data_IF_200640976996
#
_entry.id   IF_200640976996
#
_cell.length_a   1.000
_cell.length_b   1.000
_cell.length_c   1.000
_cell.angle_alpha   90.00
_cell.angle_beta   90.00
_cell.angle_gamma   90.00
#
_symmetry.space_group_name_H-M   'P 1'
#
loop_
_entity.id
_entity.type
_entity.pdbx_description
1 polymer ?
#
# COMPACT_ATOMS: atom_id res chain seq x y z
N UNK A 1 13.60 -2.67 2.48
CA UNK A 1 13.76 -1.46 1.67
C UNK A 1 13.08 -0.51 1.54
N UNK A 2 11.95 -0.51 1.26
CA UNK A 2 10.94 -0.24 0.51
C UNK A 2 10.43 1.10 1.56
N UNK A 3 9.78 0.96 2.95
CA UNK A 3 10.12 2.25 3.73
C UNK A 3 11.08 3.38 3.83
N UNK A 4 12.62 2.27 3.86
CA UNK A 4 13.86 2.99 3.63
C UNK A 4 13.63 4.00 2.86
N UNK A 5 13.41 3.80 1.19
CA UNK A 5 13.60 4.14 0.49
C UNK A 5 12.41 5.83 0.29
N UNK A 6 11.56 5.02 0.47
CA UNK A 6 10.03 5.79 0.40
C UNK A 6 9.87 7.04 1.12
N UNK A 7 9.81 6.51 2.05
CA UNK A 7 9.18 7.24 3.61
C UNK A 7 10.73 8.27 4.78
N UNK A 8 11.88 7.45 4.37
CA UNK A 8 12.33 8.25 4.50
C UNK A 8 13.61 8.97 3.31
N UNK A 9 14.57 8.47 2.72
CA UNK A 9 15.32 9.23 1.80
C UNK A 9 14.34 9.99 1.54
N UNK A 10 13.40 9.68 0.53
CA UNK A 10 12.52 10.45 -1.01
C UNK A 10 12.13 11.62 0.28
N UNK A 11 11.67 12.20 1.01
CA UNK A 11 11.01 13.31 1.54
C UNK A 11 12.33 14.31 2.34
N UNK A 12 13.56 13.78 2.31
CA UNK A 12 14.62 14.34 2.68
C UNK A 12 15.21 15.19 1.24
N UNK A 13 14.91 13.99 0.02
CA UNK A 13 15.21 14.31 -1.76
C UNK A 13 14.38 15.46 -1.28
N UNK A 14 13.10 15.58 -1.39
CA UNK A 14 11.73 16.27 -1.74
C UNK A 14 12.47 17.67 -1.69
N UNK A 15 12.76 18.07 -0.32
CA UNK A 15 13.01 18.72 0.41
C UNK A 15 14.45 19.62 0.20
N UNK A 16 15.32 19.01 -0.06
CA UNK A 16 16.75 19.32 -1.07
C UNK A 16 16.24 19.82 -2.08
N UNK A 17 15.11 19.49 -3.37
CA UNK A 17 15.16 19.72 -4.56
C UNK A 17 14.02 21.17 -4.19
N UNK A 18 13.19 20.72 -3.21
CA UNK A 18 12.02 22.32 -2.95
C UNK A 18 11.83 22.03 -1.79
N UNK A 19 12.72 23.20 -0.68
CA UNK A 19 12.20 23.24 0.27
C UNK A 19 11.01 23.72 0.69
N UNK A 20 9.98 24.30 -0.20
CA UNK A 20 8.92 24.95 0.14
C UNK A 20 7.61 23.85 0.12
N UNK A 21 8.11 22.55 -0.36
CA UNK A 21 7.10 21.49 -0.34
C UNK A 21 6.33 20.98 1.05
N UNK A 22 5.15 20.86 0.62
CA UNK A 22 4.21 20.12 2.32
C UNK A 22 4.15 18.62 1.57
N UNK A 23 4.69 17.89 2.78
CA UNK A 23 4.79 16.65 2.69
C UNK A 23 3.99 16.14 3.45
N UNK A 24 2.84 14.83 3.38
CA UNK A 24 1.92 14.44 4.50
C UNK A 24 2.60 12.82 4.48
N UNK A 25 3.08 12.50 5.19
CA UNK A 25 3.36 10.96 5.26
C UNK A 25 2.64 10.05 6.67
N UNK A 26 1.93 9.30 5.94
CA UNK A 26 1.07 8.22 7.12
C UNK A 26 1.36 6.67 6.91
N UNK A 27 1.37 6.25 8.26
CA UNK A 27 1.19 4.89 8.26
C UNK A 27 0.32 4.04 9.13
N UNK A 28 0.18 2.94 9.16
CA UNK A 28 -0.54 1.95 10.24
C UNK A 28 -0.55 2.66 11.53
N UNK A 29 0.28 2.91 12.10
CA UNK A 29 0.25 3.75 13.45
C UNK A 29 1.06 5.26 13.25
N UNK A 30 0.85 5.92 14.23
CA UNK A 30 1.52 7.46 14.77
C UNK A 30 2.76 7.32 15.19
N UNK A 31 3.48 5.87 16.22
CA UNK A 31 4.59 5.60 16.42
C UNK A 31 5.32 5.54 15.03
N UNK A 32 4.96 4.86 14.23
CA UNK A 32 5.76 4.50 13.32
C UNK A 32 5.55 5.46 12.09
N UNK A 33 4.97 6.47 11.93
CA UNK A 33 5.05 7.61 11.20
C UNK A 33 6.08 8.92 11.83
N UNK A 34 5.97 8.81 13.32
CA UNK A 34 6.70 9.43 14.22
C UNK A 34 8.17 9.24 13.68
N UNK A 35 8.31 7.76 13.82
CA UNK A 35 10.05 7.33 13.71
C UNK A 35 10.46 7.68 12.44
N UNK A 36 9.66 7.27 11.11
CA UNK A 36 10.10 7.67 10.06
C UNK A 36 10.12 9.39 10.21
N UNK A 37 9.43 10.46 10.74
CA UNK A 37 9.74 11.59 10.68
C UNK A 37 11.05 11.95 11.57
N UNK A 38 10.92 11.16 12.27
CA UNK A 38 12.45 11.46 13.30
C UNK A 38 13.96 10.88 12.15
N UNK A 39 14.14 9.92 11.37
CA UNK A 39 14.74 9.51 10.62
C UNK A 39 14.86 10.42 9.47
N UNK A 40 13.84 11.39 8.72
CA UNK A 40 14.30 12.70 7.87
C UNK A 40 14.70 13.16 8.39
N UNK A 41 14.69 13.45 9.50
CA UNK A 41 15.13 15.09 9.81
C UNK A 41 16.38 14.26 10.56
N UNK A 42 16.92 13.26 11.05
CA UNK A 42 18.12 12.77 10.92
C UNK A 42 18.76 12.53 9.79
N UNK A 43 18.37 12.64 8.46
CA UNK A 43 19.32 12.55 7.30
C UNK A 43 18.90 14.30 6.52
N UNK A 44 18.31 14.90 7.53
CA UNK A 44 18.42 16.65 7.24
C UNK A 44 19.44 17.24 7.47
N UNK A 45 19.45 16.67 8.87
CA UNK A 45 20.66 17.27 9.89
C UNK A 45 22.07 16.43 9.49
N UNK A 46 22.29 15.82 9.04
CA UNK A 46 23.51 15.04 8.58
C UNK A 46 24.20 16.32 7.37
N UNK A 47 25.67 16.10 7.78
CA UNK A 47 26.59 17.00 7.11
C UNK A 47 26.58 16.86 6.13
N UNK A 48 26.54 15.44 5.19
CA UNK A 48 26.62 15.42 3.83
C UNK A 48 25.12 15.72 3.27
N UNK A 49 24.20 15.99 4.06
CA UNK A 49 22.92 16.11 3.15
C UNK A 49 22.97 18.11 3.19
N UNK A 50 23.81 18.79 4.43
CA UNK A 50 24.01 20.44 3.86
C UNK A 50 24.61 20.63 3.09
N UNK A 51 25.82 20.19 3.30
CA UNK A 51 26.94 19.88 1.42
C UNK A 51 26.07 19.94 0.13
N UNK A 52 24.87 19.02 0.16
CA UNK A 52 24.21 18.56 -1.19
C UNK A 52 23.12 19.66 -1.51
N UNK A 53 22.61 19.74 0.11
CA UNK A 53 21.40 20.93 -0.14
C UNK A 53 21.63 22.35 1.24
N UNK A 54 22.30 23.01 0.90
CA UNK A 54 22.53 24.00 1.99
C UNK A 54 21.18 24.77 2.29
N UNK A 55 20.56 25.11 1.44
CA UNK A 55 19.00 25.97 2.32
C UNK A 55 18.25 24.92 3.00
N UNK A 56 18.43 23.98 2.69
CA UNK A 56 17.20 22.88 3.56
C UNK A 56 17.34 22.85 4.65
N UNK A 57 16.90 23.69 5.95
CA UNK A 57 17.33 23.18 7.70
C UNK A 57 16.45 23.28 7.98
N UNK A 58 17.03 22.41 9.21
CA UNK A 58 15.74 22.06 10.61
C UNK A 58 16.10 22.85 11.58
N UNK A 59 17.09 24.04 11.40
CA UNK A 59 17.46 24.83 12.70
C UNK A 59 18.38 25.88 12.01
N UNK A 60 18.59 27.11 12.89
CA UNK A 60 19.15 28.12 12.67
C UNK A 60 19.29 28.93 13.39
N UNK A 61 20.20 30.04 12.98
CA UNK A 61 20.83 31.35 14.14
C UNK A 61 19.92 32.60 13.82
N UNK A 62 19.10 33.40 14.81
CA UNK A 62 18.29 34.46 13.65
C UNK A 62 17.35 34.06 12.66
N UNK A 63 16.53 32.97 12.23
CA UNK A 63 15.13 32.85 12.24
C UNK A 63 13.90 33.16 12.70
N UNK A 64 13.50 34.24 12.49
CA UNK A 64 11.93 34.51 13.19
C UNK A 64 11.11 34.23 12.18
N UNK A 65 10.50 33.10 12.59
CA UNK A 65 9.05 32.51 11.98
C UNK A 65 7.87 33.68 12.83
N UNK A 66 6.65 33.95 12.32
CA UNK A 66 5.43 34.49 12.94
C UNK A 66 5.58 34.52 14.11
N UNK A 67 5.60 32.96 14.43
CA UNK A 67 6.04 32.62 16.49
C UNK A 67 7.29 32.46 16.88
N UNK A 68 8.29 33.18 15.91
CA UNK A 68 9.62 32.96 16.82
C UNK A 68 10.29 31.86 16.57
N UNK A 69 9.31 30.34 16.17
CA UNK A 69 10.83 29.77 16.00
C UNK A 69 9.82 28.72 14.91
N UNK A 70 10.50 28.45 14.05
CA UNK A 70 10.39 26.65 13.32
C UNK A 70 9.90 25.84 14.14
N UNK A 71 8.76 25.15 13.79
CA UNK A 71 7.72 23.58 14.42
C UNK A 71 8.68 22.88 14.35
N UNK A 72 9.36 22.25 14.80
CA UNK A 72 10.09 20.67 14.98
C UNK A 72 9.49 19.55 16.20
N UNK A 73 9.24 19.18 16.01
CA UNK A 73 9.02 17.83 16.84
C UNK A 73 8.97 16.74 15.83
N UNK A 74 8.34 15.21 16.66
CA UNK A 74 7.87 13.98 15.89
C UNK A 74 6.77 14.00 15.45
N UNK A 75 6.23 14.90 15.68
CA UNK A 75 4.25 15.07 14.35
C UNK A 75 4.52 15.60 13.31
N UNK A 76 5.62 16.57 13.43
CA UNK A 76 5.77 17.59 12.51
C UNK A 76 7.07 18.60 12.29
N UNK A 77 7.57 18.69 11.59
CA UNK A 77 8.90 19.72 10.92
C UNK A 77 8.37 20.89 9.58
N UNK A 78 9.18 21.80 10.04
CA UNK A 78 8.73 22.81 9.03
C UNK A 78 10.53 23.32 8.60
N UNK A 79 10.43 23.44 7.38
CA UNK A 79 11.88 24.00 6.53
C UNK A 79 12.04 25.63 7.20
N UNK A 80 13.08 25.71 7.82
CA UNK A 80 13.51 26.95 8.33
C UNK A 80 13.57 27.90 7.14
N UNK A 81 13.05 29.61 7.22
CA UNK A 81 12.97 30.04 6.07
C UNK A 81 12.31 30.07 4.79
N UNK A 82 11.48 28.89 4.64
CA UNK A 82 10.57 28.08 3.55
C UNK A 82 9.40 28.20 4.15
N UNK A 83 8.40 27.47 3.65
CA UNK A 83 7.39 27.26 3.66
C UNK A 83 6.60 25.96 3.96
N UNK A 84 8.27 24.89 3.79
CA UNK A 84 7.70 23.52 3.64
C UNK A 84 7.89 22.98 5.13
N UNK A 85 7.08 22.02 4.82
CA UNK A 85 6.20 21.33 6.33
C UNK A 85 6.45 19.80 5.94
N UNK A 86 6.76 18.81 7.18
CA UNK A 86 6.66 17.50 7.11
C UNK A 86 5.35 17.47 8.05
N UNK A 87 4.64 16.50 7.68
CA UNK A 87 3.39 15.99 8.46
C UNK A 87 3.23 14.22 9.12
N UNK A 88 3.73 13.61 9.86
CA UNK A 88 3.54 12.29 9.90
C UNK A 88 2.59 12.20 10.98
N UNK A 89 1.57 11.11 10.73
CA UNK A 89 0.48 10.58 10.96
C UNK A 89 -0.30 9.14 11.24
N UNK A 90 -0.22 8.84 12.11
CA UNK A 90 -1.08 7.35 12.06
C UNK A 90 -2.38 7.58 11.13
N UNK A 91 -3.36 6.18 10.55
CA UNK A 91 -4.20 5.98 9.52
C UNK A 91 -5.42 6.29 10.66
N UNK A 92 -6.35 7.52 10.70
CA UNK A 92 -6.95 7.85 11.20
C UNK A 92 -6.63 8.82 11.85
N UNK A 93 -5.48 9.45 12.12
CA UNK A 93 -4.74 10.85 12.97
C UNK A 93 -5.19 12.09 12.05
N UNK A 94 -4.54 12.63 12.82
CA UNK A 94 -5.38 14.37 12.48
C UNK A 94 -4.21 14.96 11.15
N UNK A 95 -4.70 14.96 10.00
CA UNK A 95 -4.43 15.33 9.12
C UNK A 95 -5.40 16.49 8.37
N UNK A 96 -6.23 17.04 9.11
CA UNK A 96 -7.35 17.97 8.43
C UNK A 96 -6.47 19.14 8.93
N UNK A 97 -6.80 19.98 7.60
CA UNK A 97 -6.36 21.49 7.86
C UNK A 97 -5.22 22.00 6.88
N UNK A 98 -4.43 20.60 6.49
CA UNK A 98 -3.24 20.72 5.45
C UNK A 98 -3.05 20.19 4.97
N UNK A 99 -3.03 20.81 3.77
CA UNK A 99 -2.65 20.52 2.07
C UNK A 99 -1.16 19.80 1.58
N UNK A 100 -1.11 18.50 0.95
CA UNK A 100 -0.14 17.96 0.88
C UNK A 100 0.64 17.92 -1.05
N UNK A 101 1.59 18.75 -0.99
CA UNK A 101 1.97 18.20 -2.20
C UNK A 101 2.51 17.43 -2.67
N UNK A 102 3.10 16.20 -1.71
CA UNK A 102 3.15 15.11 -1.90
C UNK A 102 2.87 14.18 -0.53
N UNK A 103 2.13 13.53 -1.15
CA UNK A 103 1.22 12.44 0.15
C UNK A 103 1.81 11.10 -0.01
N UNK A 104 2.42 10.85 1.27
CA UNK A 104 2.84 9.36 1.17
C UNK A 104 2.15 8.52 2.12
N UNK A 105 1.80 7.41 1.97
CA UNK A 105 1.19 6.10 2.39
C UNK A 105 2.49 4.96 2.44
N UNK A 106 2.46 4.48 3.61
CA UNK A 106 3.15 3.55 3.82
C UNK A 106 3.07 2.31 4.86
N UNK A 107 2.67 1.23 4.46
CA UNK A 107 1.79 0.06 5.08
C UNK A 107 1.22 0.47 5.85
N UNK A 108 -0.35 0.45 5.38
CA UNK A 108 -1.37 1.41 6.36
C UNK A 108 -2.44 0.25 7.06
N UNK A 109 -1.81 -1.15 6.79
CA UNK A 109 -2.37 -1.89 7.21
C UNK A 109 -0.95 -2.53 7.97
N UNK A 110 -1.69 -2.86 9.55
CA UNK A 110 -0.21 -3.66 10.11
C UNK A 110 -0.28 -5.03 10.06
N UNK A 111 -0.99 -6.10 9.83
CA UNK A 111 -1.09 -7.27 9.58
C UNK A 111 -2.07 -8.37 9.06
N UNK A 112 -1.83 -9.44 9.59
CA UNK A 112 -3.22 -10.14 8.72
C UNK A 112 -4.43 -10.07 9.38
N UNK A 113 -4.71 -9.98 10.26
CA UNK A 113 -6.10 -9.77 11.02
C UNK A 113 -6.45 -8.60 10.58
N UNK A 114 -5.81 -7.40 10.63
CA UNK A 114 -6.56 -6.26 10.07
C UNK A 114 -6.75 -6.16 8.43
N UNK A 115 -6.14 -6.79 8.05
CA UNK A 115 -6.09 -7.07 6.15
C UNK A 115 -7.68 -8.12 5.96
N UNK A 116 -7.40 -9.00 6.78
CA UNK A 116 -8.50 -10.04 6.49
C UNK A 116 -10.19 -9.30 7.46
N UNK A 117 -9.90 -8.32 7.90
CA UNK A 117 -10.94 -7.90 8.53
C UNK A 117 -11.77 -6.78 7.53
N UNK A 118 -12.92 -7.23 6.74
CA UNK A 118 -13.71 -6.48 5.92
C UNK A 118 -14.41 -4.60 6.52
N UNK A 119 -14.42 -4.94 8.19
CA UNK A 119 -14.59 -4.02 8.46
C UNK A 119 -13.74 -2.73 8.47
N UNK A 120 -12.24 -3.36 8.90
CA UNK A 120 -11.23 -2.55 8.93
C UNK A 120 -10.61 -1.92 7.27
N UNK A 121 -10.63 -2.88 6.55
CA UNK A 121 -10.54 -2.15 5.13
C UNK A 121 -11.47 -1.66 4.50
N UNK A 122 -12.67 -1.32 4.96
CA UNK A 122 -13.80 0.01 4.86
C UNK A 122 -13.58 1.01 5.60
N UNK A 123 -13.41 1.18 6.65
CA UNK A 123 -12.87 2.22 7.59
C UNK A 123 -11.32 2.66 7.02
N UNK A 124 -10.09 2.09 6.31
CA UNK A 124 -9.17 2.28 5.43
C UNK A 124 -9.57 3.13 4.22
N UNK A 125 -10.90 2.65 3.84
CA UNK A 125 -10.69 3.47 2.34
C UNK A 125 -12.15 4.59 2.59
N UNK A 126 -13.16 4.51 3.58
CA UNK A 126 -13.54 6.20 3.95
C UNK A 126 -12.15 6.88 4.85
N UNK A 127 -11.65 6.73 5.10
CA UNK A 127 -10.49 7.62 5.66
C UNK A 127 -9.61 7.94 4.52
N UNK A 128 -9.12 7.46 4.06
CA UNK A 128 -8.35 7.54 2.19
C UNK A 128 -9.46 8.48 1.51
N UNK A 129 -10.65 8.20 1.41
CA UNK A 129 -11.54 9.01 0.29
C UNK A 129 -12.02 9.99 1.23
N UNK A 130 -12.12 10.42 2.13
CA UNK A 130 -12.87 11.44 2.99
C UNK A 130 -11.91 12.35 3.50
N UNK A 131 -10.65 12.23 3.55
CA UNK A 131 -10.06 12.68 4.77
C UNK A 131 -8.50 12.84 4.39
N UNK A 132 -7.62 11.65 3.41
CA UNK A 132 -6.75 11.88 2.80
C UNK A 132 -6.22 12.55 1.73
N UNK A 133 -7.38 11.87 0.74
CA UNK A 133 -7.42 12.40 -0.71
C UNK A 133 -7.98 13.67 -1.05
N UNK A 134 -8.52 14.41 -0.06
CA UNK A 134 -8.79 15.68 0.31
C UNK A 134 -7.67 16.75 0.54
N UNK A 135 -6.51 16.08 0.71
CA UNK A 135 -5.92 17.31 1.35
C UNK A 135 -4.52 17.22 0.38
N UNK A 136 -4.78 16.23 -0.78
CA UNK A 136 -4.25 16.72 -2.14
C UNK A 136 -3.78 18.27 -2.62
N UNK A 137 -3.21 18.88 -2.87
CA UNK A 137 -2.43 19.39 -4.04
C UNK A 137 -3.39 19.78 -5.35
N UNK A 138 -3.83 20.76 -5.80
CA UNK A 138 -4.10 20.67 -7.20
C UNK A 138 -3.03 19.84 -8.05
N UNK A 139 -1.83 20.31 -8.32
CA UNK A 139 -0.46 19.29 -8.81
C UNK A 139 0.45 18.37 -7.61
N UNK A 140 -0.36 18.14 -6.62
CA UNK A 140 -0.07 16.93 -5.83
C UNK A 140 0.05 15.59 -6.45
N UNK A 141 0.93 14.51 -5.59
CA UNK A 141 0.92 13.13 -5.86
C UNK A 141 0.90 12.54 -4.84
N UNK A 142 0.40 11.33 -4.89
CA UNK A 142 0.06 10.56 -4.02
C UNK A 142 1.27 8.92 -4.19
N UNK A 143 1.97 8.56 -3.06
CA UNK A 143 3.19 7.48 -3.07
C UNK A 143 2.13 6.55 -1.96
N UNK A 144 1.79 5.71 -2.32
CA UNK A 144 1.54 4.06 -1.67
C UNK A 144 2.00 3.28 -2.01
N UNK A 145 2.51 2.92 -0.82
CA UNK A 145 3.70 1.90 -0.61
C UNK A 145 2.77 0.18 0.81
N UNK A 146 3.17 -0.52 0.29
CA UNK A 146 2.18 -1.45 1.36
C UNK A 146 2.97 -2.92 0.85
N UNK A 147 2.79 -3.42 1.65
CA UNK A 147 2.84 -5.08 1.38
C UNK A 147 1.20 -5.53 1.14
N UNK A 148 0.78 -6.45 0.31
CA UNK A 148 -0.11 -6.96 -0.41
C UNK A 148 -1.08 -8.23 0.41
N UNK A 149 -1.44 -7.96 1.26
CA UNK A 149 -2.17 -8.46 2.39
C UNK A 149 -3.23 -9.60 2.04
N UNK A 150 -3.93 -8.78 1.14
CA UNK A 150 -5.06 -8.90 0.91
C UNK A 150 -5.56 -8.53 -1.00
N UNK A 151 -6.70 -9.16 -1.68
CA UNK A 151 -7.05 -8.37 -3.24
C UNK A 151 -7.83 -7.13 -2.51
N UNK A 152 -8.64 -7.24 -2.04
CA UNK A 152 -9.41 -5.84 -1.50
C UNK A 152 -9.03 -5.20 -0.57
N UNK A 153 -7.48 -4.53 -0.57
CA UNK A 153 -6.59 -3.57 -0.10
C UNK A 153 -6.93 -2.08 -0.64
N UNK A 154 -6.14 -1.08 -0.07
CA UNK A 154 -6.15 -0.13 -0.78
C UNK A 154 -5.45 0.33 -1.97
N UNK A 155 -4.93 -0.69 -2.40
CA UNK A 155 -4.31 -0.38 -3.65
C UNK A 155 -5.22 -1.32 -4.75
N UNK A 156 -5.79 -2.47 -4.50
CA UNK A 156 -6.50 -3.26 -5.32
C UNK A 156 -7.81 -2.45 -5.42
N UNK A 157 -8.29 -1.85 -4.34
CA UNK A 157 -10.03 -0.94 -4.62
C UNK A 157 -9.17 0.06 -5.72
N UNK A 158 -8.03 0.99 -5.43
CA UNK A 158 -8.16 1.88 -6.60
C UNK A 158 -7.78 1.50 -8.21
N UNK A 159 -6.64 0.61 -8.12
CA UNK A 159 -6.76 -0.12 -9.09
C UNK A 159 -7.88 -0.71 -9.87
N UNK A 160 -8.98 -1.41 -9.14
CA UNK A 160 -10.27 -1.52 -9.76
C UNK A 160 -10.88 -0.02 -10.11
N UNK A 161 -10.61 1.03 -9.43
CA UNK A 161 -11.66 1.85 -9.38
C UNK A 161 -11.00 2.58 -10.75
N UNK A 162 -9.93 2.23 -10.91
CA UNK A 162 -8.84 3.41 -12.35
C UNK A 162 -9.31 2.09 -13.54
N UNK A 163 -9.76 0.48 -13.43
CA UNK A 163 -9.76 0.26 -14.04
C UNK A 163 -11.15 0.75 -14.33
N UNK A 164 -12.26 0.69 -13.93
CA UNK A 164 -13.57 0.63 -14.48
C UNK A 164 -13.94 2.44 -14.76
N UNK A 165 -13.09 3.31 -14.13
CA UNK A 165 -13.74 4.62 -14.66
C UNK A 165 -12.49 5.37 -14.98
N UNK A 166 -13.00 5.89 -16.46
CA UNK A 166 -11.18 6.52 -16.80
C UNK A 166 -10.96 7.69 -16.44
N UNK A 167 -11.56 8.47 -15.67
CA UNK A 167 -11.83 9.73 -14.84
C UNK A 167 -10.90 9.57 -13.60
N UNK A 168 -11.11 8.34 -12.93
CA UNK A 168 -10.50 8.06 -11.70
C UNK A 168 -8.89 8.70 -12.48
N UNK A 169 -8.42 8.65 -10.93
CA UNK A 169 -6.84 8.60 -11.03
C UNK A 169 -6.03 7.48 -11.34
N UNK A 170 -5.32 7.89 -12.30
CA UNK A 170 -4.46 6.52 -12.92
C UNK A 170 -3.34 6.24 -12.37
N UNK A 171 -2.67 4.85 -12.08
CA UNK A 171 -1.68 4.51 -11.18
C UNK A 171 -0.77 3.80 -12.09
N UNK A 172 0.53 4.52 -11.79
CA UNK A 172 1.67 3.73 -11.97
C UNK A 172 2.12 3.01 -11.01
N UNK A 173 2.17 1.31 -11.36
CA UNK A 173 2.19 0.24 -10.13
C UNK A 173 3.60 -0.15 -10.75
N UNK A 174 4.43 -0.20 -9.52
CA UNK A 174 5.50 -0.32 -9.57
C UNK A 174 5.69 -1.69 -8.78
N UNK A 175 5.28 -3.40 -9.30
CA UNK A 175 5.82 -4.70 -8.94
C UNK A 175 7.11 -5.03 -8.84
N UNK A 176 7.62 -5.45 -7.79
CA UNK A 176 9.02 -5.85 -7.98
C UNK A 176 8.76 -7.41 -7.06
N UNK A 177 8.72 -8.26 -7.47
CA UNK A 177 8.34 -9.52 -6.78
C UNK A 177 9.89 -9.92 -6.31
N UNK A 178 9.63 -10.93 -4.72
CA UNK A 178 10.93 -10.94 -4.10
C UNK A 178 11.95 -12.08 -4.78
N UNK A 179 11.17 -13.09 -5.56
CA UNK A 179 11.90 -13.50 -6.89
C UNK A 179 11.37 -12.88 -8.57
N UNK A 180 12.40 -12.78 -9.22
CA UNK A 180 11.76 -11.83 -10.70
C UNK A 180 11.05 -13.59 -11.29
N UNK A 181 9.77 -12.89 -11.76
CA UNK A 181 8.67 -13.81 -12.74
C UNK A 181 8.94 -13.54 -14.28
N UNK A 182 8.76 -14.84 -15.33
CA UNK A 182 8.55 -14.34 -16.43
C UNK A 182 8.10 -12.78 -17.01
N UNK A 183 6.70 -13.06 -16.60
CA UNK A 183 5.95 -11.58 -16.76
C UNK A 183 6.07 -10.49 -15.19
N UNK A 184 7.16 -10.07 -15.50
CA UNK A 184 8.03 -8.37 -14.60
C UNK A 184 7.60 -7.39 -15.53
N UNK A 185 7.71 -6.06 -14.40
CA UNK A 185 7.40 -4.59 -14.68
C UNK A 185 8.98 -4.45 -15.88
N UNK A 186 8.69 -3.78 -16.80
CA UNK A 186 9.85 -3.16 -18.04
C UNK A 186 10.90 -2.86 -17.25
N UNK A 187 10.49 -1.90 -15.99
CA UNK A 187 12.02 -1.42 -15.63
C UNK A 187 12.47 -2.32 -14.78
N UNK A 188 12.07 -3.57 -14.35
CA UNK A 188 12.59 -4.62 -13.93
C UNK A 188 14.00 -5.40 -14.37
N UNK A 189 15.37 -5.30 -14.35
CA UNK A 189 16.70 -5.48 -15.05
C UNK A 189 16.51 -7.10 -14.96
N UNK A 190 15.85 -7.93 -13.66
CA UNK A 190 16.29 -9.28 -13.57
C UNK A 190 15.91 -10.07 -14.22
N UNK A 191 16.68 -10.85 -14.67
CA UNK A 191 16.51 -12.20 -15.57
C UNK A 191 15.55 -12.95 -14.47
N UNK A 192 14.46 -14.07 -15.03
CA UNK A 192 13.45 -14.76 -14.60
C UNK A 192 14.75 -16.13 -13.82
N UNK A 193 13.64 -16.05 -12.50
CA UNK A 193 14.16 -16.53 -11.21
C UNK A 193 15.60 -16.08 -10.39
N UNK A 194 15.94 -14.53 -10.42
CA UNK A 194 17.06 -13.52 -9.91
C UNK A 194 16.26 -13.51 -8.95
N UNK A 195 16.47 -13.45 -7.46
CA UNK A 195 16.39 -12.63 -6.26
C UNK A 195 16.19 -11.09 -6.36
N UNK A 196 15.44 -10.61 -5.77
CA UNK A 196 15.41 -8.83 -5.81
C UNK A 196 16.44 -8.50 -4.97
N UNK A 197 17.17 -9.01 -4.17
CA UNK A 197 17.91 -8.53 -2.86
C UNK A 197 18.78 -9.76 -3.08
N UNK A 198 20.03 -10.55 -3.85
CA UNK A 198 21.06 -11.67 -3.54
C UNK A 198 21.86 -11.76 -2.28
N UNK A 199 22.06 -10.02 -1.94
CA UNK A 199 23.30 -10.31 -0.97
C UNK A 199 22.43 -10.38 0.54
N UNK A 200 21.63 -10.53 0.60
CA UNK A 200 20.07 -9.98 1.50
C UNK A 200 19.91 -11.46 1.92
N UNK A 201 18.92 -11.74 0.95
CA UNK A 201 17.97 -12.86 0.53
C UNK A 201 18.71 -13.54 -0.84
N UNK A 202 19.53 -14.38 -0.77
CA UNK A 202 19.47 -15.34 -1.70
C UNK A 202 18.75 -16.31 -1.78
N UNK A 203 18.17 -16.74 -3.47
CA UNK A 203 17.02 -17.92 -3.95
C UNK A 203 17.45 -18.68 -2.62
N UNK A 204 18.35 -19.63 -2.20
CA UNK A 204 18.25 -20.95 -1.69
C UNK A 204 16.98 -20.53 0.05
N UNK A 205 17.76 -18.85 0.56
CA UNK A 205 17.35 -18.50 1.58
C UNK A 205 15.12 -18.03 1.27
N UNK A 206 15.09 -17.81 -0.12
CA UNK A 206 13.90 -17.38 -0.10
C UNK A 206 12.98 -18.37 -0.42
N UNK A 207 13.24 -19.58 -0.91
CA UNK A 207 13.15 -20.89 -1.28
C UNK A 207 12.57 -21.72 0.98
N UNK A 208 13.38 -21.57 1.47
CA UNK A 208 13.39 -21.66 3.27
C UNK A 208 11.88 -20.90 3.47
N UNK A 209 12.22 -19.52 3.61
CA UNK A 209 11.10 -18.95 3.78
C UNK A 209 9.86 -19.01 3.11
N UNK A 210 9.46 -19.52 1.71
CA UNK A 210 8.69 -19.66 1.18
C UNK A 210 7.84 -20.89 1.28
N UNK A 211 9.02 -22.11 2.22
CA UNK A 211 8.16 -23.46 2.33
C UNK A 211 7.98 -23.15 3.91
N UNK A 212 8.36 -22.30 4.69
CA UNK A 212 8.05 -22.37 5.95
C UNK A 212 6.79 -21.43 6.15
N UNK A 213 6.50 -20.61 5.36
CA UNK A 213 5.28 -19.38 5.26
C UNK A 213 4.15 -20.21 4.48
N UNK A 214 4.07 -21.14 3.68
CA UNK A 214 3.11 -21.51 2.48
C UNK A 214 2.74 -20.58 1.48
N UNK A 215 2.13 -20.98 0.29
CA UNK A 215 1.73 -20.52 -1.15
C UNK A 215 1.39 -19.35 -0.77
N UNK A 216 0.10 -19.18 -0.14
CA UNK A 216 -1.23 -18.15 0.05
C UNK A 216 0.17 -16.89 0.32
N UNK A 217 0.49 -17.19 1.75
CA UNK A 217 1.82 -15.70 2.17
C UNK A 217 2.74 -15.74 0.99
N UNK A 218 3.29 -16.47 0.75
CA UNK A 218 4.44 -16.22 -0.49
C UNK A 218 3.42 -15.30 -1.80
N UNK A 219 2.74 -15.59 -1.98
CA UNK A 219 1.89 -14.97 -3.44
C UNK A 219 1.28 -13.67 -2.73
N UNK A 220 1.31 -13.46 -1.33
CA UNK A 220 0.62 -11.85 -0.89
C UNK A 220 1.71 -11.47 -0.81
N UNK A 221 2.55 -11.79 0.02
CA UNK A 221 3.63 -10.45 0.64
C UNK A 221 5.16 -10.83 -0.26
N UNK A 222 5.32 -11.94 -0.68
CA UNK A 222 6.66 -11.70 -1.68
C UNK A 222 6.28 -11.68 -2.95
N UNK A 223 5.26 -12.02 -3.73
CA UNK A 223 5.09 -12.03 -4.88
C UNK A 223 4.37 -10.76 -4.74
N UNK A 224 3.35 -9.81 -4.15
CA UNK A 224 2.43 -9.16 -4.12
C UNK A 224 1.18 -9.55 -5.28
N UNK A 225 1.19 -10.60 -4.95
CA UNK A 225 -0.01 -11.12 -5.72
C UNK A 225 -1.06 -11.45 -4.50
N UNK A 226 -1.75 -11.13 -4.01
CA UNK A 226 -2.70 -11.81 -2.59
C UNK A 226 -3.83 -12.84 -3.80
N UNK A 227 -4.43 -13.58 -2.88
CA UNK A 227 -5.18 -14.37 -3.58
C UNK A 227 -6.42 -14.77 -2.47
N UNK A 228 -7.35 -14.58 -2.84
CA UNK A 228 -8.57 -14.63 -2.02
C UNK A 228 -8.34 -16.24 -1.18
N UNK A 229 -9.11 -16.15 -0.27
CA UNK A 229 -8.72 -16.96 1.27
C UNK A 229 -9.07 -18.62 0.68
N UNK A 230 -10.51 -18.82 0.08
CA UNK A 230 -10.76 -20.09 -0.64
C UNK A 230 -9.93 -20.46 -1.78
N UNK A 231 -9.04 -20.12 -2.61
CA UNK A 231 -8.58 -20.20 -3.94
C UNK A 231 -7.82 -21.58 -4.09
N UNK A 232 -7.07 -21.93 -3.57
CA UNK A 232 -5.97 -23.21 -3.36
C UNK A 232 -6.65 -24.28 -3.72
N UNK A 233 -7.89 -24.64 -3.11
CA UNK A 233 -8.47 -26.22 -3.51
C UNK A 233 -9.00 -25.85 -4.66
N UNK A 234 -9.60 -24.72 -4.99
CA UNK A 234 -10.71 -25.20 -6.50
C UNK A 234 -10.00 -23.54 -7.25
N UNK A 235 -9.65 -24.48 -8.32
CA UNK A 235 -8.71 -23.76 -8.89
C UNK A 235 -10.10 -22.44 -9.82
N UNK A 236 -9.90 -21.24 -9.83
CA UNK A 236 -11.34 -20.48 -10.93
C UNK A 236 -11.30 -21.45 -12.55
N UNK A 237 -9.77 -22.01 -13.05
CA UNK A 237 -10.10 -22.29 -14.32
C UNK A 237 -10.96 -23.65 -14.57
N UNK A 238 -11.24 -24.14 -13.35
CA UNK A 238 -12.25 -25.69 -13.05
C UNK A 238 -13.67 -24.96 -13.28
N UNK A 239 -14.05 -23.16 -12.60
CA UNK A 239 -15.18 -22.36 -12.71
C UNK A 239 -15.45 -22.21 -14.15
N UNK A 240 -14.62 -22.30 -15.17
CA UNK A 240 -14.77 -21.42 -16.56
C UNK A 240 -15.65 -22.13 -17.42
N UNK A 241 -16.21 -23.22 -17.22
CA UNK A 241 -17.03 -24.68 -18.10
C UNK A 241 -18.62 -23.84 -17.84
N UNK A 242 -18.74 -23.04 -18.11
CA UNK A 242 -20.35 -23.12 -17.90
C UNK A 242 -21.33 -22.91 -19.06
N UNK A 243 -22.32 -23.41 -19.57
CA UNK A 243 -23.12 -23.36 -20.12
C UNK A 243 -24.82 -22.41 -20.16
N UNK A 244 -25.16 -22.07 -21.24
CA UNK A 244 -25.58 -21.03 -21.54
C UNK A 244 -27.61 -22.10 -21.19
N UNK A 245 -27.52 -23.42 -22.17
CA UNK A 245 -28.71 -24.07 -22.36
C UNK A 245 -28.45 -25.64 -21.40
N UNK A 246 -29.01 -25.85 -20.67
CA UNK A 246 -28.76 -27.01 -19.76
C UNK A 246 -28.75 -28.22 -20.84
N UNK A 247 -27.88 -29.06 -21.06
CA UNK A 247 -27.98 -30.82 -21.59
C UNK A 247 -29.18 -31.08 -22.17
N UNK A 248 -29.22 -31.61 -23.21
CA UNK A 248 -30.48 -32.65 -22.57
C UNK A 248 -30.68 -33.83 -22.47
N UNK A 249 -30.90 -34.54 -20.84
CA UNK A 249 -30.65 -35.69 -20.43
C UNK A 249 -29.45 -35.46 -19.19
N UNK A 250 -29.21 -34.43 -18.88
CA UNK A 250 -28.31 -33.88 -17.86
C UNK A 250 -29.03 -34.30 -16.34
N UNK A 251 -28.52 -35.03 -15.12
CA UNK A 251 -28.76 -34.98 -14.18
C UNK A 251 -28.18 -33.47 -13.38
N UNK A 252 -29.13 -33.10 -13.16
CA UNK A 252 -28.77 -31.75 -11.94
C UNK A 252 -28.68 -31.58 -10.47
N UNK A 253 -27.43 -31.10 -9.72
CA UNK A 253 -27.41 -31.31 -8.28
C UNK A 253 -27.17 -30.02 -8.23
N UNK A 254 -28.16 -29.42 -7.22
CA UNK A 254 -28.10 -28.24 -6.54
C UNK A 254 -27.41 -28.12 -4.84
N UNK A 255 -26.69 -27.46 -4.69
CA UNK A 255 -25.78 -27.04 -3.32
C UNK A 255 -25.81 -26.26 -2.77
N UNK A 256 -26.46 -25.24 -1.56
CA UNK A 256 -26.74 -24.39 -0.91
C UNK A 256 -26.14 -24.60 0.20
N UNK A 257 -25.65 -22.98 0.54
CA UNK A 257 -24.82 -22.74 1.64
C UNK A 257 -25.73 -21.60 2.14
N UNK A 258 -26.47 -22.30 3.31
CA UNK A 258 -27.21 -20.56 3.74
C UNK A 258 -27.26 -20.27 4.85
N UNK A 259 -26.82 -19.01 5.41
CA UNK A 259 -26.34 -18.17 6.43
C UNK A 259 -27.03 -18.61 7.64
N UNK A 260 -27.30 -19.18 8.81
CA UNK A 260 -27.73 -19.29 9.96
C UNK A 260 -28.47 -18.05 10.32
N UNK A 261 -28.10 -16.75 10.15
CA UNK A 261 -28.51 -15.66 10.67
C UNK A 261 -28.97 -14.55 9.77
N UNK A 262 -29.84 -13.92 9.46
CA UNK A 262 -30.44 -12.69 8.59
C UNK A 262 -29.81 -11.38 9.18
N UNK A 263 -28.59 -11.08 8.78
CA UNK A 263 -27.98 -10.42 9.49
C UNK A 263 -26.70 -9.41 8.20
N UNK A 264 -26.92 -7.92 8.24
CA UNK A 264 -25.69 -7.42 7.49
C UNK A 264 -24.03 -8.20 7.78
N UNK A 265 -23.82 -8.47 8.79
CA UNK A 265 -22.45 -9.25 9.15
C UNK A 265 -22.91 -10.85 9.10
N UNK A 266 -24.10 -11.25 8.62
CA UNK A 266 -23.78 -12.67 8.30
C UNK A 266 -23.47 -13.03 7.00
N UNK A 267 -22.75 -14.48 7.10
CA UNK A 267 -22.05 -14.90 5.65
C UNK A 267 -22.80 -15.10 4.71
N UNK A 268 -22.48 -14.23 3.31
CA UNK A 268 -23.86 -14.49 2.15
C UNK A 268 -24.28 -16.10 1.77
N UNK A 269 -25.28 -15.76 1.28
CA UNK A 269 -25.92 -17.32 0.28
C UNK A 269 -25.22 -17.70 -0.36
N UNK A 270 -24.50 -18.66 -0.83
CA UNK A 270 -23.77 -19.64 -2.13
C UNK A 270 -24.59 -20.78 -2.06
N UNK A 271 -25.14 -20.67 -3.69
CA UNK A 271 -25.63 -21.87 -4.16
C UNK A 271 -24.79 -21.79 -5.77
N UNK A 272 -24.72 -23.10 -5.66
CA UNK A 272 -24.39 -23.73 -6.99
C UNK A 272 -25.02 -24.86 -7.77
N UNK A 273 -25.18 -24.81 -8.70
CA UNK A 273 -25.77 -25.64 -9.78
C UNK A 273 -24.56 -26.77 -10.82
N UNK A 274 -25.11 -27.69 -10.88
CA UNK A 274 -23.87 -28.48 -11.63
C UNK A 274 -24.99 -29.80 -12.59
N UNK A 275 -24.34 -29.82 -13.75
CA UNK A 275 -25.31 -30.73 -14.56
C UNK A 275 -24.27 -31.97 -14.73
N UNK A 276 -24.30 -32.73 -14.69
CA UNK A 276 -23.66 -34.22 -15.56
C UNK A 276 -24.58 -34.87 -16.70
N UNK A 277 -23.98 -35.10 -17.86
CA UNK A 277 -24.20 -35.53 -18.91
C UNK A 277 -23.46 -36.73 -19.11
N UNK A 278 -23.81 -37.90 -18.95
CA UNK A 278 -22.97 -39.18 -19.29
C UNK A 278 -22.57 -39.55 -18.15
N UNK A 279 -22.12 -40.92 -18.44
CA UNK A 279 -20.94 -41.45 -16.79
C UNK A 279 -19.24 -41.55 -17.40
#
# INVERSE_FOLDING_TARGET
>A
GKSELVSRKLPAYIFGCNPDANIISTSYSADLAQRMNRDVQRIIDSPAYGELFPETKLFGKNIRTVTGHALRNSDIFEIVGHRGSYRGAGVGGGITGMGGDYIIIDDPIKNREEANSSTYRKKLWEWYTSTLYTRQEKEGSILITLTRWHEDDLAGRLLELAEKDPQADQWEVLLLPAVAEKERHPRDPRQEGEALWPGKYPIDELMKIKATIGIYDWSALYRQRPQPAGGTIFKREWMNRTYKELPAGATMIQSWDLPFKDSEASAKCAGIVMARKGA
#
